data_IF_883834105926
#
_entry.id   IF_883834105926
#
_cell.length_a   1.000
_cell.length_b   1.000
_cell.length_c   1.000
_cell.angle_alpha   90.00
_cell.angle_beta   90.00
_cell.angle_gamma   90.00
#
_symmetry.space_group_name_H-M   'P 1'
#
loop_
_entity.id
_entity.type
_entity.pdbx_description
1 polymer ?
#
# COMPACT_ATOMS: atom_id res chain seq x y z
N UNK A 1 39.66 -16.02 -22.72
CA UNK A 1 38.82 -16.41 -23.87
C UNK A 1 37.36 -16.47 -23.40
N UNK A 2 36.34 -15.09 -23.10
CA UNK A 2 35.71 -14.75 -23.12
C UNK A 2 34.73 -15.02 -23.20
N UNK A 3 33.73 -16.06 -22.40
CA UNK A 3 32.55 -16.60 -22.34
C UNK A 3 31.59 -15.77 -22.41
N UNK A 4 31.43 -14.78 -23.60
CA UNK A 4 30.17 -13.61 -23.30
C UNK A 4 28.94 -14.75 -22.59
N UNK A 5 28.32 -13.87 -21.68
CA UNK A 5 27.12 -14.47 -20.84
C UNK A 5 26.44 -14.05 -22.24
N UNK A 6 25.75 -15.15 -22.29
CA UNK A 6 24.16 -14.67 -22.94
C UNK A 6 24.10 -13.39 -22.42
N UNK A 7 22.27 -13.19 -23.67
CA UNK A 7 22.02 -11.60 -23.07
C UNK A 7 21.10 -11.90 -21.78
N UNK A 8 21.02 -12.70 -21.34
CA UNK A 8 19.86 -13.14 -20.35
C UNK A 8 20.77 -13.40 -18.80
N UNK A 9 21.29 -14.06 -19.32
CA UNK A 9 22.45 -13.67 -17.91
C UNK A 9 22.96 -12.51 -17.88
N UNK A 10 23.42 -12.00 -18.34
CA UNK A 10 23.51 -10.56 -18.19
C UNK A 10 22.24 -9.33 -17.63
N UNK A 11 21.36 -9.89 -17.89
CA UNK A 11 19.92 -9.46 -17.94
C UNK A 11 19.79 -9.51 -16.10
N UNK A 12 20.12 -11.18 -15.76
CA UNK A 12 20.38 -11.34 -14.48
C UNK A 12 21.00 -10.46 -13.59
N UNK A 13 22.18 -10.50 -13.95
CA UNK A 13 24.05 -9.82 -13.50
C UNK A 13 22.97 -8.33 -12.91
N UNK A 14 22.12 -8.19 -13.96
CA UNK A 14 22.08 -6.33 -14.09
C UNK A 14 21.15 -6.38 -12.71
N UNK A 15 20.14 -7.12 -12.95
CA UNK A 15 18.40 -7.39 -12.10
C UNK A 15 18.82 -7.24 -10.33
N UNK A 16 19.95 -8.35 -9.98
CA UNK A 16 20.70 -8.69 -9.44
C UNK A 16 21.08 -7.43 -8.39
N UNK A 17 22.24 -6.52 -9.43
CA UNK A 17 23.16 -5.35 -8.90
C UNK A 17 21.96 -4.09 -8.48
N UNK A 18 21.12 -4.21 -8.89
CA UNK A 18 19.70 -3.26 -9.19
C UNK A 18 19.03 -3.76 -7.82
N UNK A 19 18.79 -4.93 -7.27
CA UNK A 19 17.99 -5.55 -6.31
C UNK A 19 18.64 -4.98 -4.65
N UNK A 20 20.23 -5.51 -5.12
CA UNK A 20 20.96 -5.38 -3.98
C UNK A 20 21.07 -4.16 -3.84
N UNK A 21 21.14 -2.93 -4.75
CA UNK A 21 21.49 -1.42 -4.32
C UNK A 21 20.14 -0.95 -3.62
N UNK A 22 18.90 -1.76 -4.54
CA UNK A 22 17.50 -1.05 -3.73
C UNK A 22 17.94 -1.37 -1.98
N UNK A 23 18.03 -2.72 -1.90
CA UNK A 23 18.15 -3.33 -0.87
C UNK A 23 18.64 -2.47 0.43
N UNK A 24 20.10 -2.26 -0.22
CA UNK A 24 20.89 -1.22 0.74
C UNK A 24 20.44 0.22 1.40
N UNK A 25 19.34 0.93 -0.05
CA UNK A 25 19.28 2.05 0.20
C UNK A 25 17.58 2.37 1.00
N UNK A 26 16.97 1.14 1.22
CA UNK A 26 15.67 1.00 1.67
C UNK A 26 15.85 1.41 3.34
N UNK A 27 14.96 1.84 3.61
CA UNK A 27 14.89 2.10 5.01
C UNK A 27 14.02 1.88 5.80
N UNK A 28 14.34 2.29 7.17
CA UNK A 28 13.06 1.35 8.10
C UNK A 28 11.45 1.56 7.80
N UNK A 29 11.32 2.66 7.47
CA UNK A 29 9.88 3.25 7.26
C UNK A 29 9.81 2.68 5.76
N UNK A 30 10.41 2.91 4.87
CA UNK A 30 10.39 2.02 3.57
C UNK A 30 9.84 0.15 3.30
N UNK A 31 11.16 -0.54 4.79
CA UNK A 31 10.30 -1.68 5.10
C UNK A 31 8.68 -1.85 5.44
N UNK A 32 8.51 -1.02 6.73
CA UNK A 32 7.25 -1.05 7.26
C UNK A 32 5.62 -0.66 6.05
N UNK A 33 6.48 -0.05 5.38
CA UNK A 33 5.56 0.41 3.99
C UNK A 33 5.58 -1.07 3.17
N UNK A 34 6.53 -1.64 2.58
CA UNK A 34 6.33 -2.68 2.20
C UNK A 34 5.86 -3.97 2.31
N UNK A 35 5.50 -4.49 4.13
CA UNK A 35 5.09 -4.95 4.38
C UNK A 35 3.31 -4.86 4.71
N UNK A 36 3.16 -3.48 4.88
CA UNK A 36 1.12 -2.80 4.80
C UNK A 36 1.40 -2.75 3.77
N UNK A 37 1.96 -2.84 1.99
CA UNK A 37 1.52 -2.85 1.12
C UNK A 37 1.77 -4.12 0.39
N UNK A 38 2.46 -5.25 0.93
CA UNK A 38 2.27 -6.72 0.82
C UNK A 38 1.36 -7.24 1.55
N UNK A 39 0.62 -6.78 2.41
CA UNK A 39 -0.56 -7.15 3.06
C UNK A 39 -1.89 -6.79 2.35
N UNK A 40 -1.78 -5.54 2.06
CA UNK A 40 -3.09 -4.98 1.08
C UNK A 40 -3.39 -5.91 -0.28
N UNK A 41 -1.97 -6.13 -1.42
CA UNK A 41 -1.82 -6.59 -2.30
C UNK A 41 -2.16 -8.57 -2.31
N UNK A 42 -1.85 -8.99 -1.03
CA UNK A 42 -2.83 -10.40 -0.22
C UNK A 42 -3.73 -11.15 -0.39
N UNK A 43 -4.74 -9.34 0.25
CA UNK A 43 -6.01 -9.70 0.10
C UNK A 43 -6.97 -8.87 -0.57
N UNK A 44 -7.74 -9.30 -2.24
CA UNK A 44 -8.41 -8.72 -2.89
C UNK A 44 -9.33 -7.72 -2.53
N UNK A 45 -10.39 -7.87 -1.42
CA UNK A 45 -10.70 -7.06 -0.78
C UNK A 45 -10.18 -5.81 -0.62
N UNK A 46 -9.02 -5.69 0.67
CA UNK A 46 -8.28 -4.37 0.72
C UNK A 46 -7.71 -3.69 -0.57
N UNK A 47 -7.57 -4.64 -1.73
CA UNK A 47 -7.13 -3.59 -2.85
C UNK A 47 -8.24 -2.98 -3.15
N UNK A 48 -9.59 -3.16 -3.04
CA UNK A 48 -10.80 -2.97 -4.08
C UNK A 48 -11.25 -1.71 -3.15
N UNK A 49 -10.99 -2.12 -1.88
CA UNK A 49 -10.89 -0.78 -0.54
C UNK A 49 -10.35 0.17 -0.76
N UNK A 50 -9.25 -0.11 -1.43
CA UNK A 50 -8.03 1.11 -1.06
C UNK A 50 -8.54 1.71 -2.44
N UNK A 51 -8.45 1.34 -3.44
CA UNK A 51 -8.95 1.98 -4.78
C UNK A 51 -10.25 2.77 -4.96
N UNK A 52 -11.77 2.06 -3.92
CA UNK A 52 -12.37 2.79 -3.98
C UNK A 52 -12.20 3.82 -2.97
N UNK A 53 -11.41 4.11 -2.00
CA UNK A 53 -11.01 5.01 -0.99
C UNK A 53 -10.47 6.31 -1.69
N UNK A 54 -9.50 5.49 -2.86
CA UNK A 54 -8.67 6.89 -3.31
C UNK A 54 -9.57 7.60 -4.36
N UNK A 55 -10.72 7.09 -5.05
CA UNK A 55 -11.34 7.55 -6.25
C UNK A 55 -12.60 8.24 -5.46
N UNK A 56 -13.58 8.03 -4.10
CA UNK A 56 -14.58 8.61 -3.76
C UNK A 56 -13.85 9.22 -2.62
N UNK A 57 -12.98 9.24 -2.17
CA UNK A 57 -12.67 10.26 -0.84
C UNK A 57 -11.83 11.65 -1.71
N UNK A 58 -11.09 11.41 -2.73
CA UNK A 58 -11.05 12.68 -3.00
C UNK A 58 -12.20 13.28 -4.50
N UNK A 59 -13.04 12.98 -4.70
CA UNK A 59 -13.79 12.94 -5.82
C UNK A 59 -14.83 14.66 -5.34
N UNK A 60 -15.26 14.41 -3.95
CA UNK A 60 -16.12 16.07 -3.59
C UNK A 60 -15.06 16.79 -2.65
N UNK A 61 -14.74 18.28 -3.03
CA UNK A 61 -14.46 18.76 -2.32
C UNK A 61 -15.27 19.37 -1.17
N UNK A 62 -16.18 18.76 -0.35
CA UNK A 62 -16.90 19.10 0.61
C UNK A 62 -16.63 17.96 1.64
N UNK A 63 -15.88 18.51 2.88
CA UNK A 63 -15.34 17.88 4.09
C UNK A 63 -15.99 16.94 4.45
N UNK A 64 -17.42 17.03 4.47
CA UNK A 64 -18.15 16.14 5.10
C UNK A 64 -18.99 15.19 4.24
N UNK A 65 -19.20 15.38 2.95
CA UNK A 65 -18.88 14.52 2.02
C UNK A 65 -17.93 13.46 2.00
N UNK A 66 -16.93 14.23 2.04
CA UNK A 66 -15.52 13.06 2.14
C UNK A 66 -16.02 11.99 3.34
N UNK A 67 -16.38 12.92 4.49
CA UNK A 67 -16.35 11.70 5.82
C UNK A 67 -17.73 10.65 5.49
N UNK A 68 -18.33 10.96 4.99
CA UNK A 68 -19.74 10.03 4.79
C UNK A 68 -19.11 9.01 3.71
N UNK A 69 -18.55 9.33 3.24
CA UNK A 69 -17.68 8.13 2.09
C UNK A 69 -16.89 6.86 2.37
N UNK A 70 -15.84 7.63 3.26
CA UNK A 70 -15.03 7.03 4.32
C UNK A 70 -15.89 6.04 5.15
N UNK A 71 -16.85 6.78 5.34
CA UNK A 71 -17.69 5.77 6.21
C UNK A 71 -18.08 5.14 6.06
N UNK A 72 -19.16 4.87 4.50
CA UNK A 72 -19.55 4.22 3.78
C UNK A 72 -18.73 3.05 3.79
N UNK A 73 -17.12 3.34 2.85
CA UNK A 73 -16.49 2.44 2.54
C UNK A 73 -16.20 1.97 3.95
N UNK A 74 -15.76 2.36 4.71
CA UNK A 74 -15.45 1.09 6.04
C UNK A 74 -16.21 0.09 6.57
N UNK A 75 -17.67 0.45 6.55
CA UNK A 75 -18.91 0.21 6.86
C UNK A 75 -19.27 -1.74 5.98
N UNK A 76 -18.81 -0.89 4.38
CA UNK A 76 -18.74 -1.88 2.91
C UNK A 76 -18.00 -2.81 3.23
N UNK A 77 -16.42 -2.80 4.05
CA UNK A 77 -15.38 -3.61 3.38
C UNK A 77 -14.87 -4.29 4.76
N UNK A 78 -15.78 -3.41 5.84
CA UNK A 78 -14.25 -3.57 7.27
C UNK A 78 -13.48 -2.95 7.16
N UNK A 79 -12.28 -2.76 8.56
CA UNK A 79 -11.38 -1.95 8.37
C UNK A 79 -10.28 -3.09 7.85
N UNK A 80 -9.68 -2.34 6.54
CA UNK A 80 -9.14 -3.05 5.82
C UNK A 80 -8.35 -3.62 6.89
N UNK A 81 -7.11 -5.08 6.07
CA UNK A 81 -5.61 -5.84 6.94
C UNK A 81 -4.54 -5.06 6.91
N UNK A 82 -4.51 -4.21 6.12
CA UNK A 82 -2.99 -3.20 5.98
C UNK A 82 -3.10 -2.38 7.10
N UNK A 83 -4.15 -1.84 7.65
CA UNK A 83 -4.27 -1.09 8.56
C UNK A 83 -3.38 -1.19 9.80
N UNK A 84 -2.18 -0.28 10.17
CA UNK A 84 -1.67 -0.28 11.20
C UNK A 84 -2.68 -0.04 12.51
N UNK A 85 -2.08 -0.67 14.01
CA UNK A 85 -3.18 -0.51 15.01
C UNK A 85 -3.64 0.94 15.43
N UNK A 86 -1.99 1.56 15.03
CA UNK A 86 -2.68 3.56 15.42
C UNK A 86 -3.79 3.67 14.03
N UNK A 87 -3.42 3.53 13.21
CA UNK A 87 -4.45 4.02 11.80
C UNK A 87 -5.84 3.48 12.22
N UNK A 88 -5.90 1.97 12.80
CA UNK A 88 -7.46 1.42 13.17
C UNK A 88 -7.68 2.41 14.73
N UNK A 89 -6.56 3.41 15.40
CA UNK A 89 -7.28 3.56 16.44
C UNK A 89 -7.52 4.86 15.98
N UNK A 90 -7.04 5.68 14.96
CA UNK A 90 -7.41 7.05 14.24
C UNK A 90 -9.17 6.77 13.53
N UNK A 91 -9.72 5.67 13.06
CA UNK A 91 -10.44 5.26 12.75
C UNK A 91 -11.40 4.98 13.52
N UNK A 92 -11.37 4.61 14.28
CA UNK A 92 -12.58 4.30 15.75
C UNK A 92 -12.37 5.76 15.97
N UNK A 93 -11.33 6.45 16.67
CA UNK A 93 -11.84 8.01 17.43
C UNK A 93 -12.61 8.73 16.26
N UNK A 94 -12.33 8.73 14.67
CA UNK A 94 -12.96 9.44 13.80
C UNK A 94 -14.19 9.01 13.59
N UNK A 95 -14.74 7.46 13.48
CA UNK A 95 -16.08 7.28 13.60
C UNK A 95 -16.83 7.67 15.38
N UNK A 96 -16.24 7.79 16.49
CA UNK A 96 -17.10 7.67 16.92
C UNK A 96 -17.07 9.07 17.93
N UNK A 97 -16.32 9.92 17.92
CA UNK A 97 -15.56 11.65 18.43
C UNK A 97 -16.34 12.65 17.18
N UNK A 98 -15.78 12.56 16.04
CA UNK A 98 -15.81 13.03 14.80
C UNK A 98 -17.39 13.13 13.89
#
# INVERSE_FOLDING_TARGET
MDSKLSLAQRAIELAQKWQDRASELVNEHDSKFHVQMNKMLSNPMDKILLIELMDQSFRSKTPKRVADQVQFLFDKYGMASFFTTSERFLMWLFDNIG
#
